data_IF_584456826365
#
_entry.id   IF_584456826365
#
_cell.length_a   1.000
_cell.length_b   1.000
_cell.length_c   1.000
_cell.angle_alpha   90.00
_cell.angle_beta   90.00
_cell.angle_gamma   90.00
#
_symmetry.space_group_name_H-M   'P 1'
#
loop_
_entity.id
_entity.type
_entity.pdbx_description
1 polymer ?
#
# COMPACT_ATOMS: atom_id res chain seq x y z
N UNK A 1 5.42 -28.47 -37.97
CA UNK A 1 6.28 -28.70 -37.17
C UNK A 1 6.33 -27.18 -36.38
N UNK A 2 5.73 -27.64 -35.07
CA UNK A 2 5.54 -26.37 -34.30
C UNK A 2 6.79 -25.15 -33.63
N UNK A 3 6.47 -23.85 -33.60
CA UNK A 3 7.36 -23.01 -32.91
C UNK A 3 7.20 -23.33 -31.34
N UNK A 4 9.25 -22.95 -31.72
CA UNK A 4 9.90 -23.06 -29.98
C UNK A 4 9.19 -21.60 -29.56
N UNK A 5 8.23 -22.08 -28.03
CA UNK A 5 8.41 -20.68 -26.94
C UNK A 5 9.50 -20.22 -26.69
N UNK A 6 9.69 -19.09 -27.21
CA UNK A 6 10.85 -18.46 -26.22
C UNK A 6 10.00 -18.11 -25.15
N UNK A 7 10.54 -18.82 -23.98
CA UNK A 7 10.35 -18.54 -22.85
C UNK A 7 10.94 -17.20 -22.29
N UNK A 8 10.52 -15.80 -21.95
CA UNK A 8 11.18 -14.98 -21.32
C UNK A 8 11.83 -15.25 -20.43
N UNK A 9 13.15 -15.80 -20.11
CA UNK A 9 14.28 -15.54 -19.02
C UNK A 9 15.01 -14.39 -18.47
N UNK A 10 13.88 -13.79 -17.99
CA UNK A 10 14.31 -12.36 -17.68
C UNK A 10 14.69 -12.94 -16.43
N UNK A 11 16.22 -12.99 -16.30
CA UNK A 11 17.01 -13.19 -14.35
C UNK A 11 16.67 -11.85 -13.61
N UNK A 12 15.92 -12.08 -12.67
CA UNK A 12 15.95 -11.21 -11.52
C UNK A 12 17.12 -10.00 -11.04
N UNK A 13 18.22 -10.77 -11.47
CA UNK A 13 19.20 -10.29 -10.89
C UNK A 13 19.60 -8.86 -11.59
N UNK A 14 19.51 -8.20 -12.58
CA UNK A 14 19.97 -6.86 -13.68
C UNK A 14 18.68 -5.91 -13.76
N UNK A 15 17.21 -5.93 -13.34
CA UNK A 15 17.43 -5.25 -12.92
C UNK A 15 16.78 -3.97 -11.72
N UNK A 16 17.11 -2.86 -11.89
CA UNK A 16 17.28 -1.95 -10.93
C UNK A 16 16.04 -1.06 -10.93
N UNK A 17 15.37 -1.04 -10.16
CA UNK A 17 14.19 0.22 -10.30
C UNK A 17 14.78 1.48 -9.64
N UNK A 18 14.45 2.51 -10.33
CA UNK A 18 15.32 3.53 -10.05
C UNK A 18 13.68 4.59 -9.99
N UNK A 19 14.54 5.96 -9.37
CA UNK A 19 13.04 6.57 -8.83
C UNK A 19 12.00 7.39 -10.23
N UNK A 20 12.74 7.09 -11.25
CA UNK A 20 12.12 7.62 -12.73
C UNK A 20 10.83 6.30 -13.17
N UNK A 21 11.61 5.05 -12.77
CA UNK A 21 10.64 3.82 -12.91
C UNK A 21 9.65 4.24 -11.87
N UNK A 22 9.06 4.44 -11.00
CA UNK A 22 8.24 4.95 -9.96
C UNK A 22 7.27 6.35 -9.99
N UNK A 23 8.08 7.31 -10.74
CA UNK A 23 7.28 8.38 -11.56
C UNK A 23 6.49 7.76 -12.75
N UNK A 24 7.09 7.22 -13.34
CA UNK A 24 6.99 6.95 -15.27
C UNK A 24 5.86 5.45 -15.02
N UNK A 25 6.39 5.00 -14.29
CA UNK A 25 5.56 3.67 -14.38
C UNK A 25 3.98 3.46 -12.93
N UNK A 26 4.62 4.04 -11.69
CA UNK A 26 4.17 4.31 -10.70
C UNK A 26 2.95 5.43 -10.50
N UNK A 27 3.58 6.37 -11.20
CA UNK A 27 2.88 8.12 -11.19
C UNK A 27 2.98 8.36 -9.51
N UNK A 28 3.92 8.70 -9.26
CA UNK A 28 4.14 8.53 -7.90
C UNK A 28 4.75 10.49 -7.85
N UNK A 29 4.55 11.02 -7.10
CA UNK A 29 5.11 12.49 -7.09
C UNK A 29 6.45 12.21 -6.33
N UNK A 30 7.30 12.43 -7.20
CA UNK A 30 8.92 12.37 -6.72
C UNK A 30 8.84 14.12 -5.88
N UNK A 31 8.58 14.89 -5.96
CA UNK A 31 9.01 16.10 -5.49
C UNK A 31 7.34 17.22 -4.58
N UNK A 32 7.47 17.29 -4.06
CA UNK A 32 6.65 17.73 -2.75
C UNK A 32 7.41 17.60 -1.46
N UNK A 33 6.31 18.01 -0.32
CA UNK A 33 6.61 18.11 1.40
C UNK A 33 7.49 16.68 1.35
N UNK A 34 7.71 16.44 2.39
CA UNK A 34 8.36 15.30 3.21
C UNK A 34 6.99 14.53 3.63
N UNK A 35 6.86 13.12 3.16
CA UNK A 35 6.09 12.46 4.18
C UNK A 35 5.79 12.76 5.24
N UNK A 36 6.82 12.84 5.85
CA UNK A 36 6.94 12.77 7.43
C UNK A 36 7.11 14.38 8.01
N UNK A 37 6.25 15.39 6.95
CA UNK A 37 6.60 16.45 7.09
C UNK A 37 5.27 16.69 8.38
N UNK A 38 5.65 17.89 9.42
CA UNK A 38 4.82 17.59 10.31
C UNK A 38 3.12 18.41 9.35
N UNK A 39 2.34 18.31 10.36
CA UNK A 39 1.11 19.64 9.56
C UNK A 39 1.09 20.35 10.56
N UNK A 40 0.72 21.91 9.96
CA UNK A 40 1.01 23.12 10.57
C UNK A 40 -0.16 23.77 10.72
N UNK A 41 -1.14 23.68 9.69
CA UNK A 41 -2.75 24.20 10.27
C UNK A 41 -3.20 23.40 11.09
N UNK A 42 -4.05 24.14 11.30
CA UNK A 42 -4.90 23.99 12.96
C UNK A 42 -6.44 23.20 12.61
N UNK A 43 -6.57 23.41 11.32
CA UNK A 43 -7.78 22.72 10.63
C UNK A 43 -7.15 20.95 10.13
N UNK A 44 -5.87 20.78 9.92
CA UNK A 44 -5.32 19.85 9.28
C UNK A 44 -5.07 19.01 10.74
N UNK A 45 -4.93 19.30 11.80
CA UNK A 45 -4.35 19.09 13.14
C UNK A 45 -5.85 18.48 13.95
N UNK A 46 -7.16 18.89 14.03
CA UNK A 46 -8.40 19.11 14.25
C UNK A 46 -8.47 17.63 13.75
N UNK A 47 -8.71 17.97 12.33
CA UNK A 47 -9.15 16.25 11.65
C UNK A 47 -8.38 15.05 11.98
N UNK A 48 -7.23 15.16 11.76
CA UNK A 48 -5.93 14.06 12.40
C UNK A 48 -6.60 13.56 13.71
N UNK A 49 -6.82 14.54 14.65
CA UNK A 49 -7.26 14.16 15.74
C UNK A 49 -8.42 13.20 15.57
N UNK A 50 -9.43 14.03 14.98
CA UNK A 50 -10.55 12.94 14.86
C UNK A 50 -10.45 11.61 14.14
N UNK A 51 -9.82 11.29 12.66
CA UNK A 51 -9.29 10.17 12.69
C UNK A 51 -8.50 9.28 13.47
N UNK A 52 -7.25 9.73 14.38
CA UNK A 52 -7.35 8.66 15.50
C UNK A 52 -8.20 9.00 16.37
N UNK A 53 -8.89 9.56 16.67
CA UNK A 53 -9.94 8.82 17.91
C UNK A 53 -10.80 7.78 17.40
N UNK A 54 -11.21 8.29 15.86
CA UNK A 54 -12.04 7.15 15.09
C UNK A 54 -11.34 6.15 14.94
N UNK A 55 -10.19 6.01 14.18
CA UNK A 55 -9.17 4.59 14.39
C UNK A 55 -8.67 3.72 16.35
N UNK A 56 -9.51 4.53 16.97
CA UNK A 56 -9.49 4.25 18.62
C UNK A 56 -10.92 3.63 18.72
N UNK A 57 -11.67 3.80 18.31
CA UNK A 57 -13.37 3.11 18.77
C UNK A 57 -13.60 2.46 17.47
N UNK A 58 -12.84 1.98 16.34
CA UNK A 58 -12.68 0.60 15.41
C UNK A 58 -12.03 -0.15 16.16
N UNK A 59 -10.88 0.48 17.15
CA UNK A 59 -9.96 -1.10 17.16
C UNK A 59 -10.58 -1.78 18.69
N UNK A 60 -11.26 -0.82 19.23
CA UNK A 60 -12.26 -1.38 20.85
C UNK A 60 -13.18 -1.87 20.46
N UNK A 61 -13.81 -2.36 19.30
CA UNK A 61 -14.99 -3.11 18.69
C UNK A 61 -14.16 -4.76 19.19
N UNK A 62 -14.87 -5.69 19.14
CA UNK A 62 -14.86 -7.24 19.27
C UNK A 62 -14.21 -7.70 18.28
N UNK A 63 -13.82 -7.28 17.33
CA UNK A 63 -12.78 -7.76 16.17
C UNK A 63 -11.37 -7.09 15.86
N UNK A 64 -11.34 -6.43 17.61
CA UNK A 64 -9.65 -6.53 17.40
C UNK A 64 -8.80 -5.61 16.99
N UNK A 65 -9.02 -5.18 15.38
CA UNK A 65 -8.33 -4.90 14.51
C UNK A 65 -8.90 -4.23 13.71
N UNK A 66 -8.28 -2.55 13.69
CA UNK A 66 -8.60 -1.56 13.11
C UNK A 66 -8.90 -2.02 11.13
N UNK A 67 -9.37 -2.93 10.69
CA UNK A 67 -9.57 -4.17 9.26
C UNK A 67 -10.02 -2.96 8.42
N UNK A 68 -9.21 -3.19 7.49
CA UNK A 68 -9.76 -1.96 6.41
C UNK A 68 -11.40 -2.25 5.62
N UNK A 69 -11.75 -3.78 6.44
CA UNK A 69 -13.08 -3.53 5.88
C UNK A 69 -14.10 -2.43 6.84
N UNK A 70 -13.31 -2.49 8.37
CA UNK A 70 -14.56 -2.45 9.83
C UNK A 70 -14.21 -0.47 9.55
N UNK A 71 -12.75 0.07 8.57
CA UNK A 71 -12.28 1.34 8.34
C UNK A 71 -13.32 2.10 7.39
N UNK A 72 -13.04 0.71 6.31
CA UNK A 72 -14.23 1.14 5.08
C UNK A 72 -15.91 1.38 5.24
N UNK A 73 -16.57 0.25 6.28
CA UNK A 73 -17.60 0.25 6.31
C UNK A 73 -18.26 1.66 7.54
N UNK A 74 -16.95 2.03 8.06
CA UNK A 74 -17.54 3.55 8.83
C UNK A 74 -17.49 4.42 7.99
N UNK A 75 -16.76 4.50 6.97
CA UNK A 75 -16.64 6.22 6.58
C UNK A 75 -17.69 6.01 4.71
N UNK A 76 -17.36 5.03 4.31
CA UNK A 76 -17.86 5.33 2.73
C UNK A 76 -19.78 4.72 2.65
N UNK A 77 -19.86 6.42 2.15
CA UNK A 77 -21.37 6.67 2.11
C UNK A 77 -22.10 7.51 3.38
N UNK A 78 -21.17 8.10 4.58
CA UNK A 78 -21.51 8.78 4.84
C UNK A 78 -21.71 10.02 4.86
N UNK A 79 -21.47 10.69 4.00
CA UNK A 79 -21.46 12.38 3.58
C UNK A 79 -20.40 12.87 4.30
N UNK A 80 -19.73 11.77 4.70
CA UNK A 80 -19.06 13.23 6.31
C UNK A 80 -18.07 13.66 5.57
N UNK A 81 -17.43 14.96 5.99
CA UNK A 81 -16.43 15.88 5.42
C UNK A 81 -14.69 15.65 5.55
N UNK A 82 -15.15 14.38 6.64
CA UNK A 82 -13.87 13.52 6.33
C UNK A 82 -13.81 12.20 6.14
N UNK A 83 -14.89 11.95 5.01
CA UNK A 83 -14.87 10.78 4.27
C UNK A 83 -13.37 10.77 3.17
N UNK A 84 -13.35 11.51 2.68
CA UNK A 84 -11.91 11.40 1.68
C UNK A 84 -10.38 11.46 2.01
N UNK A 85 -10.52 11.63 3.61
CA UNK A 85 -9.34 11.58 4.41
C UNK A 85 -9.32 10.62 4.71
N UNK A 86 -10.25 9.89 5.34
CA UNK A 86 -10.21 8.36 5.88
C UNK A 86 -10.52 7.32 4.77
N UNK A 87 -10.79 7.63 3.02
CA UNK A 87 -10.81 6.86 2.22
C UNK A 87 -8.71 6.96 2.14
N UNK A 88 -8.01 8.01 2.14
CA UNK A 88 -6.65 8.38 1.08
C UNK A 88 -5.88 7.86 2.29
N UNK A 89 -6.22 7.48 3.99
CA UNK A 89 -5.57 7.14 4.83
C UNK A 89 -6.06 5.42 4.38
N UNK A 90 -6.57 4.93 4.52
CA UNK A 90 -6.91 3.35 3.84
C UNK A 90 -5.96 3.12 2.46
N UNK A 91 -6.22 3.91 1.70
CA UNK A 91 -5.45 3.60 0.17
C UNK A 91 -3.88 4.23 0.05
N UNK A 92 -3.50 4.70 1.01
CA UNK A 92 -1.80 5.41 1.34
C UNK A 92 -1.48 3.79 2.25
N UNK A 93 -2.06 3.64 3.31
CA UNK A 93 -1.79 2.24 4.06
C UNK A 93 -1.72 1.34 3.08
N UNK A 94 -2.45 0.51 2.20
CA UNK A 94 -2.83 -0.53 1.08
C UNK A 94 -1.71 -0.58 0.55
N UNK A 95 -1.64 0.64 -0.09
CA UNK A 95 -1.31 0.75 -1.78
C UNK A 95 0.16 1.32 -1.91
N UNK A 96 0.53 2.26 -0.92
CA UNK A 96 1.47 2.90 -1.26
C UNK A 96 2.53 2.38 -0.07
N UNK A 97 2.23 2.55 0.85
CA UNK A 97 3.46 1.96 2.72
C UNK A 97 2.51 0.81 2.74
N UNK A 98 2.48 -0.35 2.69
CA UNK A 98 1.85 -1.47 3.10
C UNK A 98 3.04 -1.83 4.25
N UNK A 99 2.04 -2.25 5.44
CA UNK A 99 2.67 -2.63 6.93
C UNK A 99 2.18 -3.95 7.26
N UNK A 100 3.31 -4.44 7.45
CA UNK A 100 3.57 -5.92 7.88
C UNK A 100 1.94 -6.65 8.53
N UNK A 101 1.58 -5.80 9.09
CA UNK A 101 0.15 -5.82 9.17
C UNK A 101 -0.77 -5.22 8.53
N UNK A 102 -1.19 -5.72 7.71
CA UNK A 102 -2.01 -5.18 6.40
C UNK A 102 -3.33 -5.27 7.22
N UNK A 103 -4.08 -5.31 8.37
CA UNK A 103 -4.86 -4.89 8.97
C UNK A 103 -5.29 -3.90 9.97
N UNK A 104 -4.37 -2.70 9.71
CA UNK A 104 -3.83 -2.10 10.83
C UNK A 104 -4.02 -0.54 9.55
N UNK A 105 -4.80 0.28 9.70
CA UNK A 105 -3.83 1.97 9.15
C UNK A 105 -3.20 2.25 10.50
N UNK A 106 -1.61 2.87 10.30
CA UNK A 106 -1.22 3.52 10.97
C UNK A 106 -1.25 4.92 11.27
N UNK A 107 -0.97 5.93 12.52
CA UNK A 107 -1.05 6.80 12.65
C UNK A 107 -0.87 8.23 11.48
N UNK A 108 0.57 8.02 11.09
CA UNK A 108 1.38 8.42 10.03
C UNK A 108 0.74 8.83 8.69
N UNK A 109 0.11 7.56 8.97
CA UNK A 109 -0.65 7.56 7.23
C UNK A 109 -1.80 8.75 7.10
N UNK A 110 -2.58 9.17 8.05
CA UNK A 110 -3.05 9.97 8.60
C UNK A 110 -2.56 11.44 7.88
N UNK A 111 -1.54 12.19 8.49
CA UNK A 111 -0.96 13.06 8.21
C UNK A 111 -0.56 13.06 6.59
N UNK A 112 -0.50 11.78 6.10
CA UNK A 112 -0.09 12.01 4.16
C UNK A 112 -1.46 12.06 3.80
N UNK A 113 -2.43 11.47 4.25
CA UNK A 113 -3.91 11.55 3.71
C UNK A 113 -4.38 12.84 3.87
N UNK A 114 -4.37 13.62 4.95
CA UNK A 114 -4.50 15.33 5.00
C UNK A 114 -3.91 15.92 4.03
N UNK A 115 -2.94 16.36 3.87
CA UNK A 115 -1.95 16.63 2.82
C UNK A 115 -2.77 16.15 1.26
N UNK A 116 -2.60 15.31 0.92
CA UNK A 116 -2.99 14.90 -0.26
C UNK A 116 -5.01 15.36 -0.35
N UNK A 117 -5.48 14.98 0.82
CA UNK A 117 -6.93 15.54 0.33
C UNK A 117 -7.11 17.20 0.15
N UNK A 118 -5.98 17.79 0.72
CA UNK A 118 -6.04 19.42 0.41
C UNK A 118 -5.49 19.72 -0.89
N UNK A 119 -4.92 18.47 -1.31
CA UNK A 119 -3.95 18.93 -3.08
C UNK A 119 -2.80 19.43 -2.81
N UNK A 120 -1.52 18.81 -1.15
CA UNK A 120 -1.01 19.39 -1.38
C UNK A 120 0.36 18.50 -1.99
N UNK A 121 0.90 18.80 -2.80
CA UNK A 121 1.75 17.45 -3.69
C UNK A 121 3.02 16.88 -2.07
N UNK A 122 3.16 15.83 -1.89
CA UNK A 122 3.48 14.63 -1.06
C UNK A 122 4.40 14.00 -1.91
N UNK A 123 5.51 14.20 -1.82
CA UNK A 123 6.93 13.40 -2.27
C UNK A 123 6.85 11.65 -2.06
N UNK A 124 5.83 11.07 -2.98
CA UNK A 124 5.22 9.29 -2.33
C UNK A 124 6.43 9.08 -3.33
N UNK A 125 7.42 9.09 -3.75
CA UNK A 125 7.96 8.52 -5.04
C UNK A 125 8.97 7.60 -4.32
N UNK A 126 9.82 8.41 -3.21
CA UNK A 126 10.63 7.88 -2.49
C UNK A 126 10.33 7.06 -1.50
N UNK A 127 9.31 6.96 -0.92
CA UNK A 127 8.64 6.49 -0.22
C UNK A 127 8.30 4.92 -0.78
N UNK A 128 7.66 4.94 -1.68
CA UNK A 128 7.44 3.40 -2.49
C UNK A 128 8.39 3.06 -2.92
N UNK A 129 9.67 4.12 -3.61
CA UNK A 129 10.75 2.95 -4.18
C UNK A 129 11.30 2.36 -2.97
N UNK A 130 11.68 2.85 -1.66
CA UNK A 130 12.22 2.37 -0.40
C UNK A 130 10.82 1.17 0.22
N UNK A 131 9.79 1.42 -0.25
CA UNK A 131 9.11 -0.31 0.01
C UNK A 131 9.10 -1.26 -1.00
N UNK A 132 9.90 -0.86 -2.07
CA UNK A 132 9.81 -1.89 -3.06
C UNK A 132 10.86 -2.62 -2.74
N UNK A 133 11.97 -2.02 -2.39
CA UNK A 133 13.43 -2.38 -2.34
C UNK A 133 13.18 -3.40 -0.49
N UNK A 134 12.47 -3.04 0.24
CA UNK A 134 12.15 -3.80 1.49
C UNK A 134 11.66 -4.74 1.01
N UNK A 135 10.70 -4.91 0.25
CA UNK A 135 10.04 -6.00 -0.02
C UNK A 135 11.19 -7.02 -0.52
N UNK A 136 11.81 -6.47 -1.80
CA UNK A 136 12.34 -7.33 -2.27
C UNK A 136 13.69 -8.08 -1.77
N UNK A 137 14.21 -7.11 -0.76
CA UNK A 137 14.96 -7.71 0.12
C UNK A 137 14.50 -8.91 0.86
N UNK A 138 13.13 -8.45 1.33
CA UNK A 138 13.28 -10.10 2.00
C UNK A 138 12.56 -11.26 0.86
N UNK A 139 11.93 -10.87 0.01
CA UNK A 139 11.76 -11.81 -0.81
C UNK A 139 13.26 -13.02 -1.09
N UNK A 140 14.44 -12.05 -1.60
CA UNK A 140 15.36 -12.71 -1.13
C UNK A 140 16.18 -13.70 0.02
N UNK A 141 15.23 -13.06 1.32
CA UNK A 141 15.64 -13.56 2.75
C UNK A 141 15.05 -15.34 2.94
N UNK A 142 13.96 -15.04 2.46
CA UNK A 142 12.72 -15.65 2.08
C UNK A 142 13.35 -17.00 1.19
N UNK A 143 13.80 -16.65 -0.32
CA UNK A 143 13.95 -17.57 -1.05
C UNK A 143 15.89 -18.45 -0.63
N UNK A 144 16.42 -17.66 -0.24
CA UNK A 144 17.32 -18.33 1.32
C UNK A 144 17.19 -19.22 1.61
N UNK A 145 16.14 -19.04 2.84
CA UNK A 145 15.75 -19.60 3.76
C UNK A 145 15.26 -21.21 3.55
N UNK A 146 14.29 -20.71 2.37
CA UNK A 146 14.00 -21.75 1.65
C UNK A 146 14.92 -23.16 1.03
N UNK A 147 15.68 -22.46 0.86
CA UNK A 147 16.85 -23.22 0.22
C UNK A 147 17.91 -23.78 1.13
N UNK A 148 17.63 -23.18 2.64
CA UNK A 148 18.36 -24.01 3.18
C UNK A 148 17.73 -25.08 4.28
N UNK A 149 16.17 -24.83 4.27
CA UNK A 149 15.23 -26.02 5.07
C UNK A 149 14.74 -26.70 3.40
N UNK A 150 15.91 -27.73 3.59
CA UNK A 150 15.86 -28.83 2.54
C UNK A 150 14.38 -29.33 3.04
N UNK A 151 13.33 -29.85 1.62
CA UNK A 151 12.49 -30.60 1.46
C UNK A 151 11.31 -31.21 2.71
N UNK A 152 11.10 -30.79 4.08
CA UNK A 152 10.40 -30.93 4.55
C UNK A 152 9.06 -30.11 4.52
N UNK A 153 7.92 -30.95 4.96
CA UNK A 153 6.75 -30.00 4.57
C UNK A 153 5.67 -28.81 5.15
N UNK A 154 5.69 -27.69 4.31
CA UNK A 154 4.25 -26.54 4.21
C UNK A 154 4.58 -25.73 3.39
N UNK A 155 4.46 -26.11 2.61
CA UNK A 155 4.18 -25.04 1.19
C UNK A 155 3.11 -24.45 1.18
N UNK A 156 2.11 -23.99 1.99
CA UNK A 156 0.71 -23.76 2.38
C UNK A 156 0.57 -21.89 2.49
N UNK A 157 1.94 -21.90 3.76
CA UNK A 157 1.93 -20.90 4.20
C UNK A 157 3.12 -19.68 3.51
N UNK A 158 3.77 -19.85 2.70
CA UNK A 158 4.75 -19.45 2.10
C UNK A 158 4.13 -18.25 0.62
N UNK A 159 2.88 -18.52 0.16
CA UNK A 159 2.42 -17.58 -1.25
C UNK A 159 1.48 -16.60 -0.07
N UNK A 160 1.17 -16.98 0.94
CA UNK A 160 -0.04 -16.11 1.66
C UNK A 160 0.85 -14.62 1.95
N UNK A 161 2.14 -14.43 2.48
CA UNK A 161 3.13 -14.15 3.32
C UNK A 161 3.60 -12.86 2.57
N UNK A 162 4.23 -12.43 1.10
CA UNK A 162 4.87 -11.71 0.45
C UNK A 162 4.66 -11.28 -0.92
N UNK A 163 3.82 -10.98 -1.06
CA UNK A 163 3.69 -10.10 -2.26
C UNK A 163 3.04 -8.70 -1.92
N UNK A 164 3.38 -7.77 -1.23
CA UNK A 164 2.88 -6.69 -0.69
C UNK A 164 3.61 -5.74 -1.94
N UNK A 165 2.08 -5.08 -2.49
CA UNK A 165 2.32 -4.68 -3.58
C UNK A 165 2.57 -3.02 -3.93
N UNK A 166 3.20 -2.88 -5.16
CA UNK A 166 2.49 -2.06 -6.00
C UNK A 166 2.23 -3.33 -7.60
N UNK A 167 3.09 -4.42 -7.48
CA UNK A 167 2.85 -5.08 -8.16
C UNK A 167 1.50 -6.35 -8.26
N UNK A 168 0.42 -5.72 -7.59
CA UNK A 168 -0.27 -6.74 -7.99
C UNK A 168 -1.21 -6.16 -9.56
N UNK A 169 -0.31 -6.58 -10.85
CA UNK A 169 -1.27 -6.25 -11.61
C UNK A 169 -2.46 -6.73 -12.15
N UNK A 170 -3.54 -6.24 -11.65
CA UNK A 170 -4.89 -6.50 -12.21
C UNK A 170 -4.79 -6.75 -13.69
N UNK A 171 -4.87 -7.79 -14.59
CA UNK A 171 -5.39 -7.93 -15.74
C UNK A 171 -6.90 -7.37 -15.76
N UNK A 172 -7.09 -6.29 -16.29
CA UNK A 172 -8.31 -5.41 -16.34
C UNK A 172 -8.96 -6.30 -17.48
N UNK A 173 -9.80 -7.35 -17.62
CA UNK A 173 -10.18 -8.01 -18.58
C UNK A 173 -11.92 -6.79 -18.80
N UNK A 174 -11.67 -6.94 -19.72
CA UNK A 174 -12.91 -5.75 -21.03
C UNK A 174 -13.67 -6.76 -20.63
N UNK A 175 -14.51 -6.98 -20.25
CA UNK A 175 -16.11 -7.70 -20.03
C UNK A 175 -17.15 -7.52 -18.61
N UNK A 176 -17.98 -6.50 -18.53
CA UNK A 176 -19.17 -6.20 -18.76
C UNK A 176 -19.54 -4.52 -17.97
N UNK A 177 -19.98 -4.24 -19.09
CA UNK A 177 -20.87 -2.61 -18.76
C UNK A 177 -21.55 -3.05 -17.77
N UNK A 178 -21.76 -1.78 -16.87
CA UNK A 178 -23.25 -1.19 -16.07
C UNK A 178 -23.23 0.04 -16.49
N UNK A 179 -24.63 0.44 -17.10
CA UNK A 179 -24.99 1.39 -17.41
C UNK A 179 -25.93 1.70 -15.91
N UNK A 180 -25.64 3.59 -15.78
CA UNK A 180 -26.00 4.27 -15.02
C UNK A 180 -26.86 3.60 -13.56
#
# INVERSE_FOLDING_TARGET
>A
MVPRDQHLRVSLGEATVTLEDVMILGGFPVLGESVSAPLEDKEMLETEEKLIAERLQVTRTKAQKACQSGWMNRWMGTGNQIEHEAFLSMWVSRFVLPTKSNSTIEKHVFSIAIRLARGIPVALGPAVLVSIYRDLSLLKQTTVALTKMGNNEKKDNVFALSLLAPLRLSRFGYGRGFRL
#
